data_IF_620274478828
#
_entry.id   IF_620274478828
#
_cell.length_a   1.000
_cell.length_b   1.000
_cell.length_c   1.000
_cell.angle_alpha   90.00
_cell.angle_beta   90.00
_cell.angle_gamma   90.00
#
_symmetry.space_group_name_H-M   'P 1'
#
loop_
_entity.id
_entity.type
_entity.pdbx_description
1 polymer ?
#
# COMPACT_ATOMS: atom_id res chain seq x y z
N UNK A 1 -33.63 -6.33 -18.09
CA UNK A 1 -32.65 -6.16 -17.83
C UNK A 1 -31.93 -4.67 -17.64
N UNK A 2 -31.23 -5.14 -15.99
CA UNK A 2 -30.80 -3.77 -15.23
C UNK A 2 -29.09 -3.82 -15.13
N UNK A 3 -28.67 -3.05 -14.98
CA UNK A 3 -26.85 -3.13 -15.20
C UNK A 3 -26.84 -3.87 -13.85
N UNK A 4 -26.14 -4.84 -13.29
CA UNK A 4 -25.42 -5.09 -12.28
C UNK A 4 -24.31 -4.49 -12.17
N UNK A 5 -23.63 -3.77 -12.25
CA UNK A 5 -22.91 -2.55 -11.32
C UNK A 5 -22.46 -3.46 -10.13
N UNK A 6 -21.83 -4.56 -10.26
CA UNK A 6 -21.12 -5.23 -9.46
C UNK A 6 -20.12 -4.48 -8.77
N UNK A 7 -20.11 -3.18 -8.15
CA UNK A 7 -19.36 -2.58 -7.16
C UNK A 7 -20.23 -2.59 -5.61
N UNK A 8 -19.73 -3.83 -5.08
CA UNK A 8 -19.90 -4.49 -3.60
C UNK A 8 -18.63 -3.75 -3.18
N UNK A 9 -18.50 -2.30 -2.80
CA UNK A 9 -17.68 -1.98 -1.78
C UNK A 9 -17.48 -3.03 -0.43
N UNK A 10 -16.50 -3.54 -0.32
CA UNK A 10 -16.31 -4.25 0.74
C UNK A 10 -16.86 -3.74 1.92
N UNK A 11 -17.67 -4.58 2.50
CA UNK A 11 -17.89 -4.01 3.63
C UNK A 11 -17.33 -3.57 4.84
N UNK A 12 -17.14 -2.68 5.91
CA UNK A 12 -15.71 -2.29 6.32
C UNK A 12 -15.54 -3.35 7.33
N UNK A 13 -14.15 -4.13 7.23
CA UNK A 13 -13.67 -5.48 8.29
C UNK A 13 -14.31 -6.72 8.05
N UNK A 14 -14.66 -7.10 6.64
CA UNK A 14 -14.95 -8.33 6.62
C UNK A 14 -14.57 -9.67 5.28
N UNK A 15 -13.49 -9.49 5.48
CA UNK A 15 -11.85 -10.07 5.08
C UNK A 15 -10.83 -9.51 5.13
N UNK A 16 -10.34 -10.79 6.65
CA UNK A 16 -9.32 -10.28 7.09
C UNK A 16 -8.05 -9.45 6.43
N UNK A 17 -8.13 -7.85 6.69
CA UNK A 17 -7.03 -7.37 5.77
C UNK A 17 -5.69 -7.97 5.56
N UNK A 18 -5.07 -7.62 4.38
CA UNK A 18 -3.86 -8.64 4.14
C UNK A 18 -2.43 -7.82 4.67
N UNK A 19 -3.04 -6.09 5.41
CA UNK A 19 -2.14 -6.08 6.13
C UNK A 19 -2.65 -5.90 7.46
N UNK A 20 -1.68 -5.28 8.57
CA UNK A 20 -1.48 -5.81 9.68
C UNK A 20 -3.14 -4.93 10.44
N UNK A 21 -3.92 -5.68 11.61
CA UNK A 21 -4.86 -5.53 12.20
C UNK A 21 -4.80 -3.93 12.86
N UNK A 22 -3.61 -3.60 12.78
CA UNK A 22 -3.34 -2.27 13.77
C UNK A 22 -3.51 -1.18 12.69
N UNK A 23 -3.20 -1.53 11.60
CA UNK A 23 -3.94 -0.58 10.45
C UNK A 23 -5.29 -0.89 9.88
N UNK A 24 -5.72 -0.30 10.68
CA UNK A 24 -7.20 -0.40 10.90
C UNK A 24 -7.99 0.58 9.40
N UNK A 25 -7.51 1.38 9.13
CA UNK A 25 -8.49 1.89 7.80
C UNK A 25 -7.49 2.81 6.95
N UNK A 26 -7.03 2.49 6.04
CA UNK A 26 -6.47 3.17 5.14
C UNK A 26 -7.15 4.18 4.29
N UNK A 27 -6.05 5.28 4.48
CA UNK A 27 -6.53 6.40 3.68
C UNK A 27 -6.44 6.44 2.04
N UNK A 28 -5.89 5.86 1.69
CA UNK A 28 -5.96 5.19 0.26
C UNK A 28 -5.04 4.06 0.11
N UNK A 29 -6.24 3.41 -0.96
CA UNK A 29 -5.82 2.07 -1.48
C UNK A 29 -5.95 2.13 -3.12
N UNK A 30 -4.89 1.13 -3.62
CA UNK A 30 -4.90 0.84 -4.83
C UNK A 30 -4.07 0.19 -5.29
N UNK A 31 -4.42 -0.83 -6.50
CA UNK A 31 -3.68 -1.93 -7.12
C UNK A 31 -3.63 -2.20 -8.39
N UNK A 32 -2.14 -2.29 -9.44
CA UNK A 32 -1.85 -2.45 -10.72
C UNK A 32 -0.75 -3.48 -10.61
N UNK A 33 -1.29 -4.25 -11.63
CA UNK A 33 0.18 -5.31 -12.22
C UNK A 33 0.59 -6.48 -10.85
N UNK A 34 -0.27 -6.72 -10.10
CA UNK A 34 -0.13 -7.34 -9.55
C UNK A 34 0.51 -7.38 -7.67
N UNK A 35 0.24 -5.37 -7.76
CA UNK A 35 0.69 -4.58 -6.33
C UNK A 35 -0.12 -3.97 -6.31
N UNK A 36 -0.64 -4.30 -5.32
CA UNK A 36 -1.40 -3.42 -4.27
C UNK A 36 -0.96 -3.13 -3.17
N UNK A 37 -1.45 -1.54 -2.87
CA UNK A 37 -0.89 -0.72 -1.69
C UNK A 37 -1.86 -0.42 -0.91
N UNK A 38 -1.51 0.07 0.22
CA UNK A 38 -2.79 0.69 1.38
C UNK A 38 -1.89 1.46 2.46
N UNK A 39 -2.35 3.11 2.29
CA UNK A 39 -1.73 4.34 2.88
C UNK A 39 -2.07 4.19 4.09
N UNK A 40 -1.97 5.03 5.33
CA UNK A 40 -2.18 5.22 6.40
C UNK A 40 -1.93 6.04 7.35
N UNK A 41 -2.29 7.41 6.61
CA UNK A 41 -1.44 8.82 7.51
C UNK A 41 -1.79 8.75 8.96
N UNK A 42 -2.51 8.09 9.83
CA UNK A 42 -2.46 7.81 10.78
C UNK A 42 -1.26 7.95 11.70
N UNK A 43 -0.75 6.79 11.33
CA UNK A 43 -0.03 6.00 11.42
C UNK A 43 1.41 5.75 10.65
N UNK A 44 1.56 6.66 9.17
CA UNK A 44 3.15 7.26 8.73
C UNK A 44 3.10 5.67 8.49
N UNK A 45 2.05 4.48 7.65
CA UNK A 45 2.33 3.50 7.25
C UNK A 45 2.04 3.43 5.90
N UNK A 46 2.77 2.37 5.33
CA UNK A 46 2.62 1.99 3.95
C UNK A 46 2.81 0.58 3.20
N UNK A 47 1.68 0.01 3.90
CA UNK A 47 1.75 -1.56 3.27
C UNK A 47 1.72 -1.44 1.66
N UNK A 48 2.55 -2.60 1.32
CA UNK A 48 2.58 -2.75 0.13
C UNK A 48 2.40 -4.26 -0.01
N UNK A 49 1.46 -5.07 -1.33
CA UNK A 49 1.57 -6.49 -1.49
C UNK A 49 2.31 -6.41 -2.78
N UNK A 50 3.75 -7.46 -3.04
CA UNK A 50 3.95 -7.68 -4.20
C UNK A 50 3.60 -9.18 -4.61
N UNK A 51 2.94 -9.84 -5.34
CA UNK A 51 3.44 -10.77 -5.34
C UNK A 51 2.93 -11.98 -4.43
N UNK A 52 1.76 -11.81 -3.59
CA UNK A 52 1.51 -12.04 -2.39
C UNK A 52 2.55 -11.99 -1.19
N UNK A 53 3.35 -11.14 -1.35
CA UNK A 53 4.34 -10.62 0.15
C UNK A 53 3.79 -9.30 0.26
N UNK A 54 3.69 -9.13 1.36
CA UNK A 54 3.35 -7.82 2.30
C UNK A 54 4.46 -7.14 2.96
N UNK A 55 4.44 -6.39 2.25
CA UNK A 55 5.95 -5.27 3.22
C UNK A 55 5.54 -4.31 4.06
N UNK A 56 5.40 -3.65 5.40
CA UNK A 56 5.28 -2.40 5.63
C UNK A 56 6.33 -1.26 5.35
N UNK A 57 6.34 -0.06 5.33
CA UNK A 57 7.10 0.74 5.19
C UNK A 57 6.69 2.48 5.66
N UNK A 58 7.55 2.62 6.72
CA UNK A 58 7.10 3.89 7.10
C UNK A 58 7.20 5.07 6.41
N UNK A 59 6.18 5.76 6.17
CA UNK A 59 5.84 7.26 5.04
C UNK A 59 6.91 8.24 5.57
N UNK A 60 7.42 8.03 6.71
CA UNK A 60 7.44 9.72 7.74
C UNK A 60 7.01 10.28 7.64
N UNK A 61 7.13 11.28 6.72
CA UNK A 61 6.32 13.20 6.53
C UNK A 61 5.40 13.06 5.22
N UNK A 62 6.31 11.79 4.29
CA UNK A 62 5.26 11.64 3.28
C UNK A 62 3.95 11.26 2.90
N UNK A 63 2.98 12.38 2.69
CA UNK A 63 1.94 11.97 2.27
C UNK A 63 1.56 11.57 1.28
N UNK A 64 0.86 10.24 0.99
CA UNK A 64 1.40 9.28 -0.34
C UNK A 64 -0.54 9.80 -0.92
N UNK A 65 -0.54 10.38 -2.19
CA UNK A 65 -1.75 10.15 -3.13
C UNK A 65 -1.66 9.25 -4.03
N UNK A 66 -0.63 8.49 -4.32
CA UNK A 66 -0.77 7.30 -5.43
C UNK A 66 0.05 6.69 -5.81
N UNK A 67 0.34 5.91 -6.54
CA UNK A 67 1.78 5.25 -7.10
C UNK A 67 1.63 5.17 -8.42
N UNK A 68 2.82 5.12 -8.93
CA UNK A 68 3.39 4.56 -10.57
C UNK A 68 4.27 3.55 -10.77
N UNK A 69 3.87 2.51 -11.45
CA UNK A 69 5.01 1.71 -11.41
C UNK A 69 5.80 1.79 -12.85
N UNK A 70 6.57 2.19 -13.04
CA UNK A 70 7.59 2.45 -14.28
C UNK A 70 8.01 0.79 -14.73
N UNK A 71 7.49 0.44 -15.75
CA UNK A 71 7.70 -0.96 -16.50
C UNK A 71 9.02 -0.88 -17.12
N UNK A 72 9.83 -0.27 -16.77
CA UNK A 72 11.71 -0.78 -17.30
C UNK A 72 12.18 -1.81 -16.44
N UNK A 73 12.75 -2.66 -17.37
CA UNK A 73 13.63 -3.72 -16.46
C UNK A 73 14.35 -4.15 -14.72
N UNK A 74 13.64 -3.01 -14.42
CA UNK A 74 14.63 -3.03 -12.98
C UNK A 74 13.04 -2.86 -11.46
N UNK A 75 11.58 -2.72 -12.40
CA UNK A 75 10.99 -3.01 -11.71
C UNK A 75 10.54 -2.08 -9.75
N UNK A 76 10.90 -0.96 -10.19
CA UNK A 76 10.41 -0.22 -8.79
C UNK A 76 9.27 0.59 -8.90
N UNK A 77 9.09 0.74 -7.89
CA UNK A 77 7.92 1.38 -7.62
C UNK A 77 7.77 2.54 -7.07
N UNK A 78 7.25 3.45 -7.04
CA UNK A 78 7.24 4.65 -7.26
C UNK A 78 5.68 5.75 -6.58
N UNK A 79 5.58 6.58 -5.70
CA UNK A 79 5.01 6.65 -4.75
C UNK A 79 4.81 8.49 -5.41
N UNK A 80 3.61 8.77 -5.16
CA UNK A 80 3.50 10.47 -5.30
C UNK A 80 3.60 11.13 -4.26
N UNK A 81 4.02 11.51 -3.45
CA UNK A 81 4.01 12.60 -2.26
C UNK A 81 4.20 13.93 -2.29
N UNK A 82 3.98 14.53 -1.21
CA UNK A 82 3.71 16.26 -1.55
C UNK A 82 5.02 17.22 -1.99
N UNK A 83 6.46 16.02 -1.44
CA UNK A 83 7.79 16.61 -1.81
C UNK A 83 8.06 16.06 -3.21
N UNK A 84 7.30 15.65 -4.18
CA UNK A 84 7.74 14.80 -5.35
C UNK A 84 7.27 13.21 -5.53
N UNK A 85 7.59 12.58 -6.68
CA UNK A 85 8.24 10.86 -6.46
C UNK A 85 8.90 10.82 -5.33
N UNK A 86 8.88 9.51 -4.59
CA UNK A 86 9.78 8.63 -3.86
C UNK A 86 9.54 7.49 -4.49
N UNK A 87 10.79 6.56 -3.98
CA UNK A 87 10.93 5.21 -4.68
C UNK A 87 10.47 4.34 -3.20
N UNK A 88 9.81 3.32 -3.36
CA UNK A 88 9.43 2.64 -2.39
C UNK A 88 10.68 1.96 -1.67
N UNK A 89 11.69 2.00 -2.18
CA UNK A 89 13.38 1.29 -2.09
C UNK A 89 13.76 2.01 -1.24
N UNK A 90 13.48 3.56 -1.11
CA UNK A 90 14.22 4.27 0.24
C UNK A 90 13.41 4.66 1.25
N UNK A 91 11.82 4.02 1.44
CA UNK A 91 11.98 4.13 2.98
C UNK A 91 11.95 2.82 3.71
N UNK A 92 11.95 3.62 4.98
CA UNK A 92 12.51 2.53 5.65
C UNK A 92 11.33 1.27 5.98
N UNK A 93 11.90 -0.24 5.84
CA UNK A 93 10.96 -1.42 6.01
C UNK A 93 10.84 -1.25 7.73
N UNK A 94 9.46 -1.36 8.18
CA UNK A 94 8.94 -1.53 9.22
C UNK A 94 8.69 -3.27 9.81
N UNK A 95 7.96 -3.94 8.54
CA UNK A 95 7.92 -5.27 8.76
C UNK A 95 7.81 -5.86 7.57
N UNK A 96 8.00 -7.38 7.33
CA UNK A 96 7.66 -8.36 5.87
C UNK A 96 6.89 -9.87 6.51
N UNK A 97 5.96 -9.60 6.10
CA UNK A 97 4.67 -10.71 5.84
C UNK A 97 4.59 -10.79 7.59
N UNK A 98 4.25 -9.39 8.34
CA UNK A 98 3.49 -9.45 9.84
C UNK A 98 5.35 -9.62 10.71
N UNK A 99 6.17 -9.91 9.97
CA UNK A 99 7.47 -9.91 11.06
C UNK A 99 7.99 -8.51 11.02
N UNK A 100 8.17 -8.10 12.34
CA UNK A 100 8.61 -6.61 12.62
C UNK A 100 10.20 -6.61 12.13
N UNK A 101 10.54 -5.66 10.92
CA UNK A 101 11.76 -5.46 11.36
C UNK A 101 12.40 -4.72 12.08
N UNK A 102 13.20 -5.30 13.33
CA UNK A 102 13.76 -4.42 14.24
C UNK A 102 15.06 -4.46 13.56
N UNK A 103 15.33 -2.47 13.41
CA UNK A 103 16.48 -2.07 12.70
C UNK A 103 17.70 -2.40 13.97
#
# INVERSE_FOLDING_TARGET
MGPASLFVPPAPGTSGDWWPADLRWPNSTGAQNNVRYAYFAQARRLAIELNGRVTVYDTLDHQIGGFSQQQSYGGSISFNSQYGLIDVASLPVVSIDGVAQFA
#
